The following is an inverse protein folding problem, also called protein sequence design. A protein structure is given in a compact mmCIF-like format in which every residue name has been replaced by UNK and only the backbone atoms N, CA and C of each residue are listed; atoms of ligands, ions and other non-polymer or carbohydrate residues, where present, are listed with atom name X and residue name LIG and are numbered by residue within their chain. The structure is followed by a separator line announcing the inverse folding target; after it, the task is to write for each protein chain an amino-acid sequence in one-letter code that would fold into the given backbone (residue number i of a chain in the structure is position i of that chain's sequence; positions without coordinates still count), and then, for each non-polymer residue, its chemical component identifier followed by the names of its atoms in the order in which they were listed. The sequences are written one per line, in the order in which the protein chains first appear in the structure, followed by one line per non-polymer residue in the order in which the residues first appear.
data_IF_341369542088
#
_entry.id   IF_341369542088
#
_cell.length_a   1.000
_cell.length_b   1.000
_cell.length_c   1.000
_cell.angle_alpha   90.00
_cell.angle_beta   90.00
_cell.angle_gamma   90.00
#
_symmetry.space_group_name_H-M   'P 1'
#
loop_
_entity.id
_entity.type
_entity.pdbx_description
1 polymer ?
#
# COMPACT_ATOMS: atom_id res chain seq x y z
N UNK A 1 3.93 33.82 -2.94
CA UNK A 1 5.05 33.33 -2.82
C UNK A 1 4.38 31.55 -1.74
N UNK A 2 4.32 30.95 -2.87
CA UNK A 2 3.39 29.51 -2.45
C UNK A 2 4.83 28.92 -1.76
N UNK A 3 4.32 28.41 -0.95
CA UNK A 3 5.01 27.99 0.42
C UNK A 3 4.44 26.64 0.00
N UNK A 4 5.83 25.46 -0.86
CA UNK A 4 6.19 24.56 -1.14
C UNK A 4 5.73 23.19 -0.20
N UNK A 5 4.43 23.02 -0.41
CA UNK A 5 3.49 21.68 0.29
C UNK A 5 4.52 21.13 1.04
N UNK A 6 4.72 21.35 2.52
CA UNK A 6 5.42 20.48 3.19
C UNK A 6 5.02 18.35 2.82
N UNK A 7 5.51 18.69 1.83
CA UNK A 7 5.18 16.80 1.37
C UNK A 7 4.84 15.84 2.86
N UNK A 8 3.44 16.19 2.93
CA UNK A 8 3.24 15.39 4.19
C UNK A 8 3.54 13.72 3.53
N UNK A 9 4.05 13.06 4.33
CA UNK A 9 4.78 11.28 4.33
C UNK A 9 2.82 11.33 3.33
N UNK A 10 2.89 10.26 2.05
CA UNK A 10 1.31 10.02 1.54
C UNK A 10 0.91 9.26 2.64
N UNK A 11 -0.07 8.82 3.06
CA UNK A 11 -0.79 8.10 4.22
C UNK A 11 -0.40 6.78 3.72
N UNK A 12 -0.78 6.22 2.57
CA UNK A 12 -0.77 5.21 1.85
C UNK A 12 1.17 4.50 2.21
N UNK A 13 2.00 5.05 2.49
CA UNK A 13 3.09 4.37 2.35
C UNK A 13 3.45 3.36 3.37
N UNK A 14 3.20 3.57 4.77
CA UNK A 14 3.68 2.47 5.89
C UNK A 14 2.48 1.55 5.66
N UNK A 15 1.31 1.69 5.08
CA UNK A 15 0.97 0.61 4.66
C UNK A 15 1.55 0.22 3.69
N UNK A 16 1.93 0.08 2.37
CA UNK A 16 2.61 -0.72 1.12
C UNK A 16 3.74 -0.75 2.03
N UNK A 17 5.08 -0.45 2.82
CA UNK A 17 6.04 -0.74 3.56
C UNK A 17 5.27 -2.11 4.87
N UNK A 18 4.66 -1.75 5.73
CA UNK A 18 4.59 -2.76 5.95
C UNK A 18 3.44 -4.29 5.59
N UNK A 19 3.23 -3.85 4.01
CA UNK A 19 2.53 -5.02 3.60
C UNK A 19 3.49 -5.75 2.66
N UNK A 20 4.40 -4.96 2.52
CA UNK A 20 6.06 -5.71 1.94
C UNK A 20 6.57 -6.54 3.10
N UNK A 21 6.77 -6.32 4.08
CA UNK A 21 7.32 -7.01 5.12
C UNK A 21 6.35 -8.31 5.14
N UNK A 22 5.19 -8.26 5.61
CA UNK A 22 4.11 -9.47 5.97
C UNK A 22 4.67 -10.29 4.29
N UNK A 23 4.81 -9.76 3.37
CA UNK A 23 4.61 -10.57 2.31
C UNK A 23 5.74 -11.33 2.43
N UNK A 24 7.21 -10.63 3.07
CA UNK A 24 8.20 -11.50 2.84
C UNK A 24 8.21 -12.63 3.98
N UNK A 25 7.50 -12.48 4.90
CA UNK A 25 7.25 -13.35 6.14
C UNK A 25 6.30 -14.47 5.82
N UNK A 26 5.54 -14.33 4.59
CA UNK A 26 4.44 -15.35 4.10
C UNK A 26 3.68 -15.11 4.95
N UNK A 27 2.71 -13.94 5.67
CA UNK A 27 2.35 -13.47 6.38
C UNK A 27 0.97 -13.00 5.18
N UNK A 28 0.45 -13.58 4.54
CA UNK A 28 -0.41 -13.45 3.22
C UNK A 28 -1.46 -12.64 3.69
N UNK A 29 -2.49 -12.65 4.29
CA UNK A 29 -3.39 -12.17 4.98
C UNK A 29 -3.69 -10.72 5.50
N UNK A 30 -2.15 -10.59 6.33
CA UNK A 30 -1.79 -9.33 7.13
C UNK A 30 -1.57 -8.38 5.95
N UNK A 31 -0.82 -8.78 5.09
CA UNK A 31 0.00 -8.15 3.96
C UNK A 31 -1.54 -7.51 2.79
N UNK A 32 -2.22 -8.85 2.91
CA UNK A 32 -3.69 -8.31 1.85
C UNK A 32 -4.54 -6.47 2.71
N UNK A 33 -4.91 -6.93 4.34
CA UNK A 33 -5.01 -5.60 5.21
C UNK A 33 -4.02 -4.34 4.53
N UNK A 34 -3.30 -4.49 5.17
CA UNK A 34 -2.59 -3.21 4.59
C UNK A 34 -2.30 -3.07 3.04
N UNK A 35 -2.52 -3.69 2.29
CA UNK A 35 -2.21 -3.05 0.61
C UNK A 35 -3.45 -2.42 0.64
N UNK A 36 -4.83 -3.22 1.12
CA UNK A 36 -6.23 -2.42 1.01
C UNK A 36 -6.04 -1.22 1.90
N UNK A 37 -5.53 -0.90 3.11
CA UNK A 37 -5.56 0.19 3.48
C UNK A 37 -4.68 1.35 2.48
N UNK A 38 -3.64 0.68 2.11
CA UNK A 38 -2.98 1.73 1.21
C UNK A 38 -3.76 2.46 -0.60
N UNK A 39 -4.45 1.57 -0.72
CA UNK A 39 -5.49 1.90 -1.77
C UNK A 39 -6.62 2.29 -1.51
N UNK A 40 -6.80 2.31 -0.04
CA UNK A 40 -8.30 2.96 0.47
C UNK A 40 -7.74 4.82 0.43
N UNK A 41 -6.49 4.73 1.20
CA UNK A 41 -5.79 6.09 1.47
C UNK A 41 -5.43 6.97 0.20
N UNK A 42 -5.44 5.98 -1.15
CA UNK A 42 -5.10 6.75 -1.91
C UNK A 42 -5.59 5.63 -3.11
N UNK A 43 -6.59 5.99 -3.64
CA UNK A 43 -7.55 5.16 -4.59
C UNK A 43 -6.98 5.51 -6.00
N UNK A 44 -6.19 6.81 -5.93
CA UNK A 44 -5.54 7.17 -7.86
C UNK A 44 -4.22 6.98 -7.68
N UNK A 45 -3.29 6.34 -6.58
CA UNK A 45 -2.18 5.51 -6.59
C UNK A 45 -2.10 4.07 -6.94
N UNK A 46 -1.92 4.18 -8.25
CA UNK A 46 -1.96 3.21 -9.08
C UNK A 46 -0.71 2.13 -9.25
N UNK A 47 0.14 2.23 -7.71
CA UNK A 47 1.26 1.33 -7.74
C UNK A 47 0.41 1.06 -6.96
N UNK A 48 -0.28 1.44 -5.42
CA UNK A 48 -0.92 0.46 -4.83
C UNK A 48 -2.20 -0.35 -5.10
N UNK A 49 -3.18 -0.02 -5.88
CA UNK A 49 -4.00 -1.17 -6.72
C UNK A 49 -3.35 -2.36 -7.65
N UNK A 50 -1.69 -1.77 -8.12
CA UNK A 50 -1.21 -3.08 -8.60
C UNK A 50 -0.49 -3.89 -7.99
N UNK A 51 -0.06 -3.74 -6.26
CA UNK A 51 0.65 -4.19 -5.95
C UNK A 51 -0.58 -5.31 -5.06
N UNK A 52 -1.88 -4.69 -4.88
CA UNK A 52 -2.91 -5.34 -4.10
C UNK A 52 -3.40 -6.34 -5.28
N UNK A 53 -3.65 -6.25 -6.61
CA UNK A 53 -3.88 -6.67 -7.62
C UNK A 53 -2.63 -8.16 -7.64
N UNK A 54 -2.20 -8.02 -7.66
CA UNK A 54 -0.61 -9.16 -7.77
C UNK A 54 -1.00 -10.36 -6.16
N UNK A 55 -0.87 -9.17 -5.12
CA UNK A 55 -1.23 -10.15 -4.14
C UNK A 55 -2.36 -10.80 -4.40
N UNK A 56 -3.45 -10.34 -4.53
CA UNK A 56 -4.67 -11.40 -4.48
C UNK A 56 -4.77 -12.44 -5.79
N UNK A 57 -3.90 -12.48 -6.84
CA UNK A 57 -3.46 -13.09 -7.84
C UNK A 57 -2.98 -14.37 -6.74
N UNK A 58 -2.13 -14.23 -6.38
CA UNK A 58 -0.94 -15.19 -5.59
C UNK A 58 -2.11 -15.92 -4.66
N UNK A 59 -3.37 -15.48 -3.95
CA UNK A 59 -3.71 -16.14 -2.88
C UNK A 59 -5.33 -17.00 -3.78
N UNK A 60 -5.47 -16.78 -4.98
CA UNK A 60 -6.26 -17.50 -5.76
C UNK A 60 -5.45 -19.19 -6.28
#
# INVERSE_FOLDING_TARGET
MNLLPQRAPRGQFPFLNLGRIYVRQGRWRQALREFEEAVRLAPRDVRAARILHRLRGRLN
#
